data_IF_180346817103
#
_entry.id   IF_180346817103
#
_cell.length_a   1.000
_cell.length_b   1.000
_cell.length_c   1.000
_cell.angle_alpha   90.00
_cell.angle_beta   90.00
_cell.angle_gamma   90.00
#
_symmetry.space_group_name_H-M   'P 1'
#
loop_
_entity.id
_entity.type
_entity.pdbx_description
1 polymer ?
#
# COMPACT_ATOMS: atom_id res chain seq x y z
N UNK A 1 27.17 2.99 4.49
CA UNK A 1 26.87 2.19 4.59
C UNK A 1 25.36 3.36 5.25
N UNK A 2 24.55 3.53 4.94
CA UNK A 2 23.47 4.63 5.39
C UNK A 2 22.42 3.78 6.36
N UNK A 3 22.83 4.15 8.04
CA UNK A 3 21.84 3.76 8.74
C UNK A 3 20.44 4.18 8.26
N UNK A 4 19.65 3.23 7.41
CA UNK A 4 18.36 4.13 7.18
C UNK A 4 17.57 4.77 8.14
N UNK A 5 17.03 5.71 8.23
CA UNK A 5 16.27 6.25 9.25
C UNK A 5 14.95 5.88 8.75
N UNK A 6 14.39 4.60 9.83
CA UNK A 6 12.99 3.96 9.98
C UNK A 6 12.02 5.50 10.25
N UNK A 7 11.40 5.50 9.20
CA UNK A 7 10.13 6.87 9.24
C UNK A 7 8.98 6.52 10.08
N UNK A 8 9.06 7.05 11.36
CA UNK A 8 7.98 7.28 11.87
C UNK A 8 6.43 6.70 11.10
N UNK A 9 5.74 6.46 11.80
CA UNK A 9 4.34 5.93 11.35
C UNK A 9 3.48 7.39 11.15
N UNK A 10 3.86 8.56 12.46
CA UNK A 10 3.38 9.80 12.11
C UNK A 10 3.45 10.74 10.81
N UNK A 11 4.35 10.23 9.76
CA UNK A 11 5.22 10.99 8.83
C UNK A 11 4.46 10.27 7.87
N UNK A 12 3.31 9.30 7.78
CA UNK A 12 2.68 8.69 6.91
C UNK A 12 1.01 9.40 6.23
N UNK A 13 1.50 9.41 5.46
CA UNK A 13 -0.11 10.26 5.00
C UNK A 13 -1.14 9.52 3.87
N UNK A 14 -2.23 9.69 4.01
CA UNK A 14 -3.25 9.26 2.71
C UNK A 14 -2.64 9.62 1.79
N UNK A 15 -3.13 8.37 0.71
CA UNK A 15 -2.57 8.96 -1.15
C UNK A 15 -0.70 9.08 -0.91
N UNK A 16 -0.02 8.43 0.10
CA UNK A 16 1.21 8.35 -0.35
C UNK A 16 1.47 6.66 -0.87
N UNK A 17 2.17 6.93 -1.82
CA UNK A 17 3.03 5.74 -2.30
C UNK A 17 3.91 5.09 -1.64
N UNK A 18 3.48 3.55 -1.18
CA UNK A 18 4.76 3.38 -0.02
C UNK A 18 5.24 1.73 -0.18
N UNK A 19 6.16 1.31 -0.31
CA UNK A 19 6.40 -0.30 -0.55
C UNK A 19 5.85 -0.81 0.86
N UNK A 20 5.44 -2.01 0.33
CA UNK A 20 5.14 -2.97 1.48
C UNK A 20 5.80 -4.75 0.83
N UNK A 21 5.80 -5.17 1.91
CA UNK A 21 6.17 -6.72 1.76
C UNK A 21 4.86 -7.75 2.34
N UNK A 22 4.95 -8.20 1.30
CA UNK A 22 3.44 -9.02 1.80
C UNK A 22 3.69 -10.18 2.40
N UNK A 23 2.80 -10.66 3.67
CA UNK A 23 3.38 -10.88 4.82
C UNK A 23 2.58 -12.62 4.96
N UNK A 24 1.51 -12.36 4.73
CA UNK A 24 0.47 -13.63 4.35
C UNK A 24 -0.98 -12.61 3.37
N UNK A 25 -1.48 -13.92 2.93
CA UNK A 25 -2.32 -14.27 1.84
C UNK A 25 -3.82 -14.53 3.31
N UNK A 26 -4.86 -13.70 2.91
CA UNK A 26 -6.03 -14.03 3.47
C UNK A 26 -7.61 -13.74 2.76
N UNK A 27 -8.68 -14.57 3.18
CA UNK A 27 -9.88 -14.78 2.41
C UNK A 27 -10.34 -13.48 1.90
N UNK A 28 -10.04 -12.87 2.27
CA UNK A 28 -10.27 -10.68 1.65
C UNK A 28 -9.08 -10.19 1.35
N UNK A 29 -8.19 -10.79 1.53
CA UNK A 29 -7.08 -10.18 0.64
C UNK A 29 -5.58 -10.61 1.22
N UNK A 30 -4.64 -9.24 1.46
CA UNK A 30 -3.37 -9.48 2.05
C UNK A 30 -3.10 -9.13 3.46
N UNK A 31 -2.29 -9.40 4.13
CA UNK A 31 -1.36 -8.33 4.81
C UNK A 31 0.32 -8.18 4.60
N UNK A 32 0.55 -7.21 5.06
CA UNK A 32 1.68 -6.56 4.60
C UNK A 32 2.73 -5.78 5.50
N UNK A 33 3.82 -5.80 5.45
CA UNK A 33 4.79 -4.52 6.39
C UNK A 33 5.02 -3.91 5.56
N UNK A 34 4.93 -2.57 5.52
CA UNK A 34 5.35 -1.05 5.33
C UNK A 34 7.04 -0.99 5.41
N UNK A 35 7.67 -0.95 4.06
CA UNK A 35 9.28 -0.88 4.08
C UNK A 35 9.40 0.54 4.64
N UNK A 36 10.60 0.97 5.18
CA UNK A 36 11.04 2.42 5.44
C UNK A 36 10.23 3.20 6.41
N UNK A 37 9.56 2.49 7.18
CA UNK A 37 8.45 3.10 8.42
C UNK A 37 9.00 2.03 9.32
N UNK A 38 8.40 2.44 10.95
CA UNK A 38 8.50 1.85 12.00
C UNK A 38 7.68 0.96 11.31
N UNK A 39 7.88 -0.71 12.34
CA UNK A 39 7.56 -2.19 12.12
C UNK A 39 6.09 -1.80 12.51
N UNK A 40 4.76 -1.37 11.56
CA UNK A 40 3.56 -1.66 11.46
C UNK A 40 2.94 -3.06 10.42
N UNK A 41 1.48 -3.39 11.44
CA UNK A 41 0.70 -4.01 10.58
C UNK A 41 0.15 -3.19 8.69
N UNK A 42 -0.38 -4.19 7.77
CA UNK A 42 -0.69 -3.26 7.28
C UNK A 42 -1.93 -4.62 6.74
N UNK A 43 -2.69 -3.77 5.95
CA UNK A 43 -3.41 -4.62 5.37
C UNK A 43 -4.06 -4.44 3.97
N UNK A 44 -4.69 -5.13 2.62
CA UNK A 44 -5.39 -4.75 1.73
C UNK A 44 -6.57 -5.37 1.49
N UNK A 45 -7.92 -4.93 1.85
CA UNK A 45 -9.19 -5.41 2.03
C UNK A 45 -9.49 -5.32 0.70
N UNK A 46 -9.46 -6.72 -0.17
CA UNK A 46 -9.93 -6.79 -1.74
C UNK A 46 -12.02 -6.67 -1.39
N UNK A 47 -12.36 -7.51 -0.60
CA UNK A 47 -13.52 -7.51 -0.37
C UNK A 47 -14.19 -6.03 -0.79
N UNK A 48 -13.27 -5.59 0.16
CA UNK A 48 -14.00 -3.95 0.35
C UNK A 48 -14.17 -2.86 -0.80
N UNK A 49 -12.76 -3.15 -1.00
CA UNK A 49 -12.18 -2.47 -2.67
C UNK A 49 -12.05 -2.79 -3.54
N UNK A 50 -13.34 -4.14 -4.23
CA UNK A 50 -13.45 -4.88 -5.13
C UNK A 50 -13.03 -4.67 -6.78
N UNK A 51 -14.03 -3.36 -6.90
CA UNK A 51 -13.96 -2.86 -8.45
C UNK A 51 -12.52 -1.96 -8.70
N UNK A 52 -11.94 -1.81 -7.90
CA UNK A 52 -11.00 -0.82 -8.16
C UNK A 52 -9.72 -1.51 -9.20
N UNK A 53 -8.95 -0.86 -10.44
CA UNK A 53 -8.71 -1.22 -11.34
C UNK A 53 -7.51 -2.17 -10.75
N UNK A 54 -6.57 -1.13 -9.64
CA UNK A 54 -5.44 -1.90 -9.25
C UNK A 54 -5.51 -3.74 -8.47
N UNK A 55 -6.54 -3.10 -7.78
CA UNK A 55 -7.17 -4.34 -6.76
C UNK A 55 -7.12 -5.44 -7.92
N UNK A 56 -8.73 -5.38 -8.92
CA UNK A 56 -8.26 -6.48 -9.79
C UNK A 56 -7.41 -7.08 -10.59
N UNK A 57 -6.20 -6.24 -10.99
CA UNK A 57 -4.86 -6.56 -11.22
C UNK A 57 -3.78 -7.13 -9.95
N UNK A 58 -3.91 -6.76 -8.97
CA UNK A 58 -3.04 -7.71 -7.65
C UNK A 58 -4.18 -8.69 -7.48
N UNK A 59 -5.16 -9.10 -7.35
CA UNK A 59 -5.88 -9.85 -7.30
C UNK A 59 -5.67 -10.99 -8.51
N UNK A 60 -4.94 -10.67 -9.24
CA UNK A 60 -5.41 -11.66 -10.71
C UNK A 60 -3.43 -12.24 -10.31
N UNK A 61 -2.69 -10.90 -10.05
CA UNK A 61 -0.98 -11.26 -10.22
C UNK A 61 -0.47 -12.20 -8.84
N UNK A 62 -2.18 -12.00 -7.86
CA UNK A 62 -1.82 -13.17 -6.42
C UNK A 62 -0.02 -13.16 -5.68
N UNK A 63 0.18 -11.78 -5.74
CA UNK A 63 2.00 -11.75 -4.91
C UNK A 63 2.28 -12.76 -4.13
N UNK A 64 3.42 -13.69 -4.23
CA UNK A 64 3.57 -14.33 -2.77
C UNK A 64 4.05 -13.97 -2.11
N UNK A 65 4.29 -14.46 -0.89
CA UNK A 65 4.25 -14.01 0.33
C UNK A 65 5.74 -13.32 0.60
N UNK A 66 6.36 -12.66 0.78
CA UNK A 66 8.20 -12.04 0.62
C UNK A 66 7.77 -11.20 -0.29
N UNK A 67 7.18 -11.14 -1.32
CA UNK A 67 7.03 -10.20 -2.69
C UNK A 67 6.92 -8.78 -2.04
N UNK A 68 7.36 -7.71 -2.35
CA UNK A 68 7.17 -6.38 -2.65
C UNK A 68 6.36 -5.67 -3.47
N UNK A 69 5.78 -4.75 -3.28
CA UNK A 69 4.80 -3.77 -3.92
C UNK A 69 4.81 -3.06 -3.79
N UNK A 70 4.89 -1.95 -4.61
CA UNK A 70 3.73 -0.33 -4.02
C UNK A 70 2.75 -0.27 -3.94
N UNK A 71 1.80 0.39 -3.21
CA UNK A 71 0.75 0.28 -2.30
C UNK A 71 0.56 1.62 -2.15
N UNK A 72 -0.66 2.51 -2.61
CA UNK A 72 -1.40 3.71 -1.80
C UNK A 72 -1.34 3.61 0.15
N UNK A 73 -1.38 4.23 0.55
CA UNK A 73 -2.28 4.63 2.38
C UNK A 73 -3.38 4.93 1.77
N UNK A 74 -4.45 4.33 1.98
CA UNK A 74 -5.90 4.46 1.88
C UNK A 74 -6.27 5.03 3.43
N UNK A 75 -5.97 4.35 4.55
CA UNK A 75 -6.85 4.76 5.83
C UNK A 75 -5.52 4.20 6.70
N UNK A 76 -5.58 5.59 8.04
CA UNK A 76 -4.31 5.36 8.95
C UNK A 76 -5.24 4.96 10.10
N UNK A 77 -5.32 4.40 10.82
CA UNK A 77 -6.26 3.50 11.72
C UNK A 77 -4.67 3.84 13.20
N UNK A 78 -5.17 4.53 13.84
CA UNK A 78 -4.81 4.35 15.22
C UNK A 78 -5.20 4.10 16.71
N UNK A 79 -6.50 3.35 16.57
CA UNK A 79 -7.18 2.91 17.27
C UNK A 79 -6.54 1.58 18.34
N UNK A 80 -5.70 1.92 19.40
CA UNK A 80 -5.42 0.97 20.14
C UNK A 80 -4.02 0.41 20.21
N UNK A 81 -2.85 0.72 20.98
CA UNK A 81 -1.57 0.36 21.31
C UNK A 81 -1.01 -0.49 19.98
N UNK A 82 -1.57 -0.69 18.79
CA UNK A 82 -0.95 -1.48 17.33
C UNK A 82 -1.47 -0.50 16.40
N UNK A 83 -0.65 0.57 15.67
CA UNK A 83 -0.97 0.94 14.65
C UNK A 83 -0.96 0.42 13.35
N UNK A 84 -2.18 0.16 12.87
CA UNK A 84 -2.96 -0.59 11.28
C UNK A 84 -2.91 0.25 10.17
N UNK A 85 -3.10 -0.18 9.36
CA UNK A 85 -2.56 0.66 7.93
C UNK A 85 -3.70 -0.33 6.81
N UNK A 86 -4.35 0.74 6.30
CA UNK A 86 -5.04 -0.37 5.59
C UNK A 86 -4.62 0.70 3.88
N UNK A 87 -3.84 -0.29 3.13
CA UNK A 87 -3.99 -0.12 1.89
C UNK A 87 -4.74 0.24 1.18
N UNK A 88 -4.03 1.01 -0.09
CA UNK A 88 -4.82 1.01 -1.19
C UNK A 88 -4.04 0.63 -2.33
N UNK A 89 -4.83 0.22 -3.42
CA UNK A 89 -4.45 0.14 -4.77
C UNK A 89 -4.46 1.22 -5.69
N UNK A 90 -5.05 2.41 -5.23
CA UNK A 90 -4.88 3.49 -6.51
C UNK A 90 -3.83 4.86 -5.63
N UNK A 91 -2.66 4.03 -6.48
CA UNK A 91 -1.52 4.82 -7.26
C UNK A 91 -1.95 5.53 -7.94
N UNK A 92 -2.27 6.52 -8.94
CA UNK A 92 -1.75 7.26 -9.85
C UNK A 92 -1.02 6.88 -10.82
N UNK A 93 -1.18 5.73 -11.35
CA UNK A 93 -0.23 5.26 -12.55
C UNK A 93 1.30 6.94 -13.08
N UNK A 94 2.23 6.85 -12.19
CA UNK A 94 3.17 7.97 -12.91
C UNK A 94 3.24 8.30 -14.46
N UNK A 95 1.98 7.54 -15.14
CA UNK A 95 3.01 7.16 -16.85
C UNK A 95 1.04 7.88 -17.51
N UNK A 96 0.54 8.85 -17.11
CA UNK A 96 0.28 9.97 -18.56
C UNK A 96 0.81 11.38 -17.99
N UNK A 97 1.78 11.94 -18.65
CA UNK A 97 2.10 13.23 -18.56
C UNK A 97 1.22 13.92 -19.40
N UNK A 98 -0.08 14.36 -18.79
CA UNK A 98 -1.13 15.24 -19.63
C UNK A 98 -0.12 16.00 -20.78
N UNK A 99 -0.19 15.87 -21.94
CA UNK A 99 0.14 16.72 -22.85
C UNK A 99 -0.79 17.32 -23.51
N UNK A 100 -0.88 19.24 -22.27
CA UNK A 100 -1.58 20.16 -22.85
C UNK A 100 -2.11 20.12 -24.49
N UNK A 101 -3.05 21.19 -24.16
CA UNK A 101 -3.96 21.17 -25.78
C UNK A 101 -2.83 21.87 -26.61
N UNK A 102 -2.78 21.48 -27.92
CA UNK A 102 -1.74 22.71 -28.58
C UNK A 102 -2.62 22.63 -30.20
N UNK A 103 -3.52 22.96 -30.59
CA UNK A 103 -3.79 23.45 -32.06
C UNK A 103 -5.18 24.04 -32.58
#
# INVERSE_FOLDING_TARGET
MAAGSVRPLTELRRGETVQATITSHQPWGFTAKLNGYEPVGASLDMIRRGDEPGVQRLARELPSVGATVDLVVGEIRTWDHKPWIWLDLTAPSQSEPGWDVGA
#
